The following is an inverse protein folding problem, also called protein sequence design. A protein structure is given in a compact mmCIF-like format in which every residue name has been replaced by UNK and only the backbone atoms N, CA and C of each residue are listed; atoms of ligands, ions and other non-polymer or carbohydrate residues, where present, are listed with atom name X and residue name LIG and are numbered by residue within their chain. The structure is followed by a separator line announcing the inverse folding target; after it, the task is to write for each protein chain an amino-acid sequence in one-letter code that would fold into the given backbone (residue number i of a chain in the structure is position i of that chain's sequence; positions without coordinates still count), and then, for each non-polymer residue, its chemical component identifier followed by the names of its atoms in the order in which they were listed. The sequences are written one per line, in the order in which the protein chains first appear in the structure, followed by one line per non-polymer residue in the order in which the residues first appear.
data_IF_830092701652
#
_entry.id   IF_830092701652
#
_cell.length_a   1.000
_cell.length_b   1.000
_cell.length_c   1.000
_cell.angle_alpha   90.00
_cell.angle_beta   90.00
_cell.angle_gamma   90.00
#
_symmetry.space_group_name_H-M   'P 1'
#
loop_
_entity.id
_entity.type
_entity.pdbx_description
1 polymer ?
#
# COMPACT_ATOMS: atom_id res chain seq x y z
N UNK A 1 -7.68 -1.50 26.17
CA UNK A 1 -7.47 -0.94 24.95
C UNK A 1 -7.64 -1.39 23.42
N UNK A 2 -8.03 -0.96 22.80
CA UNK A 2 -8.05 -1.61 21.30
C UNK A 2 -6.82 -1.25 20.76
N UNK A 3 -6.10 -2.20 20.46
CA UNK A 3 -4.99 -1.65 20.04
C UNK A 3 -5.55 -0.97 17.93
N UNK A 4 -5.82 -0.04 18.00
CA UNK A 4 -5.65 0.47 16.74
C UNK A 4 -4.94 0.34 15.29
N UNK A 5 -3.78 -0.01 15.37
CA UNK A 5 -2.78 -0.52 14.69
C UNK A 5 -2.75 -1.64 14.54
N UNK A 6 -1.62 -2.05 13.33
CA UNK A 6 -2.13 -3.62 12.79
C UNK A 6 -1.30 -4.73 13.93
N UNK A 7 -2.42 -5.92 13.54
CA UNK A 7 -2.07 -7.19 14.48
C UNK A 7 -0.77 -8.12 13.59
N UNK A 8 -0.71 -9.04 13.79
CA UNK A 8 -0.23 -10.03 13.52
C UNK A 8 -0.64 -10.98 11.84
N UNK A 9 -2.26 -10.77 11.98
CA UNK A 9 -2.96 -11.32 10.43
C UNK A 9 -2.84 -9.98 9.66
N UNK A 10 -3.34 -8.80 10.42
CA UNK A 10 -2.90 -7.49 9.12
C UNK A 10 -2.01 -7.33 8.10
N UNK A 11 -0.98 -7.81 9.14
CA UNK A 11 0.90 -7.71 8.84
C UNK A 11 0.88 -8.71 7.47
N UNK A 12 0.45 -9.92 8.21
CA UNK A 12 0.59 -11.09 6.77
C UNK A 12 -0.71 -10.62 5.98
N UNK A 13 -1.85 -9.75 6.18
CA UNK A 13 -2.19 -9.50 4.89
C UNK A 13 -1.32 -8.74 4.33
N UNK A 14 -0.73 -7.41 4.61
CA UNK A 14 0.06 -6.96 3.66
C UNK A 14 1.37 -7.16 2.82
N UNK A 15 1.82 -8.57 3.69
CA UNK A 15 2.69 -8.94 2.93
C UNK A 15 1.97 -9.96 1.72
N UNK A 16 0.98 -10.42 2.37
CA UNK A 16 0.32 -11.46 1.15
C UNK A 16 0.29 -10.39 0.01
N UNK A 17 -0.39 -9.51 -0.19
CA UNK A 17 -1.34 -8.66 -0.77
C UNK A 17 -0.34 -7.99 -1.78
N UNK A 18 0.71 -7.41 -1.31
CA UNK A 18 1.73 -6.72 -2.13
C UNK A 18 2.51 -8.25 -2.88
N UNK A 19 2.93 -8.94 -1.99
CA UNK A 19 3.66 -10.27 -2.87
C UNK A 19 2.79 -11.17 -3.87
N UNK A 20 1.57 -11.19 -3.58
CA UNK A 20 0.89 -11.99 -4.72
C UNK A 20 0.99 -10.55 -6.24
N UNK A 21 0.29 -9.56 -6.07
CA UNK A 21 0.28 -8.26 -7.48
C UNK A 21 1.62 -8.63 -7.82
N UNK A 22 2.96 -8.49 -6.97
CA UNK A 22 4.41 -8.35 -7.48
C UNK A 22 4.53 -9.66 -8.67
N UNK A 23 4.36 -11.10 -8.06
CA UNK A 23 4.18 -12.39 -8.74
C UNK A 23 3.34 -12.19 -9.58
N UNK A 24 2.13 -11.49 -9.75
CA UNK A 24 1.21 -11.40 -11.09
C UNK A 24 2.10 -10.36 -11.98
N UNK A 25 2.50 -9.41 -11.66
CA UNK A 25 3.61 -8.33 -12.70
C UNK A 25 4.60 -9.36 -13.31
N UNK A 26 5.36 -10.04 -12.05
CA UNK A 26 6.68 -10.33 -12.07
C UNK A 26 6.45 -11.30 -13.82
N UNK A 27 5.23 -12.44 -13.47
CA UNK A 27 4.88 -13.13 -14.57
C UNK A 27 4.78 -12.29 -16.15
N UNK A 28 4.43 -11.34 -15.91
CA UNK A 28 3.28 -10.45 -17.01
C UNK A 28 2.02 -11.09 -17.21
N UNK A 29 1.15 -11.17 -16.04
CA UNK A 29 0.09 -11.72 -15.86
C UNK A 29 -0.87 -10.42 -15.44
N UNK A 30 -0.65 -9.44 -15.38
CA UNK A 30 -1.06 -7.91 -15.06
C UNK A 30 -1.58 -7.61 -16.53
N UNK A 31 -2.74 -7.72 -17.02
CA UNK A 31 -3.03 -7.33 -18.41
C UNK A 31 -3.97 -5.71 -18.74
N UNK A 32 -3.98 -5.61 -17.21
CA UNK A 32 -3.99 -3.52 -17.53
C UNK A 32 -2.99 -2.86 -17.50
N UNK A 33 -3.32 -1.35 -17.11
CA UNK A 33 -1.99 -0.66 -18.26
C UNK A 33 -2.93 0.25 -19.23
N UNK A 34 -2.02 1.51 -19.46
CA UNK A 34 -3.04 2.33 -20.70
C UNK A 34 -1.32 2.79 -21.48
N UNK A 35 -1.30 1.99 -22.73
CA UNK A 35 -1.62 0.96 -23.05
C UNK A 35 -1.07 -0.27 -21.97
N UNK A 36 -1.31 -1.28 -21.56
CA UNK A 36 -1.05 -2.55 -21.39
C UNK A 36 -0.96 -3.96 -22.42
N UNK A 37 -0.32 -5.25 -22.24
CA UNK A 37 -0.56 -5.46 -20.50
C UNK A 37 1.07 -5.22 -19.94
N UNK A 38 1.18 -5.27 -18.52
CA UNK A 38 2.51 -5.09 -17.87
C UNK A 38 3.44 -6.08 -18.73
N UNK A 39 4.36 -5.43 -18.73
CA UNK A 39 5.28 -6.63 -19.32
C UNK A 39 6.18 -7.52 -17.95
N UNK A 40 6.55 -8.84 -18.49
CA UNK A 40 7.67 -9.65 -17.48
C UNK A 40 8.62 -8.67 -16.30
N UNK A 41 9.02 -8.89 -15.60
CA UNK A 41 9.74 -8.81 -14.90
C UNK A 41 10.64 -10.30 -14.40
N UNK A 42 12.06 -9.86 -14.74
CA UNK A 42 13.05 -10.73 -14.59
C UNK A 42 13.34 -10.79 -12.85
N UNK A 43 13.67 -9.79 -12.31
CA UNK A 43 14.49 -9.74 -11.07
C UNK A 43 13.63 -9.38 -9.81
N UNK A 44 12.08 -9.49 -9.87
CA UNK A 44 11.51 -8.89 -9.06
C UNK A 44 11.73 -9.48 -7.31
N UNK A 45 12.02 -8.56 -6.63
CA UNK A 45 12.25 -9.00 -4.90
C UNK A 45 10.87 -9.62 -4.40
N UNK A 46 10.92 -10.17 -3.33
CA UNK A 46 9.84 -10.72 -2.53
C UNK A 46 9.58 -9.55 -1.72
N UNK A 47 8.79 -8.73 -1.40
CA UNK A 47 8.66 -7.90 -0.16
C UNK A 47 8.86 -8.64 1.46
N UNK A 48 9.65 -8.44 2.47
CA UNK A 48 9.45 -8.51 3.60
C UNK A 48 9.35 -7.27 4.61
N UNK A 49 8.23 -7.47 5.88
CA UNK A 49 8.11 -6.65 7.13
C UNK A 49 9.36 -6.33 7.02
N UNK A 50 9.54 -5.19 7.69
CA UNK A 50 10.38 -4.13 8.35
C UNK A 50 9.56 -3.11 9.62
N UNK A 51 10.18 -3.48 10.61
CA UNK A 51 9.88 -2.50 11.90
C UNK A 51 9.87 -1.10 12.05
N UNK A 52 10.94 -1.00 11.54
CA UNK A 52 11.13 0.49 11.56
C UNK A 52 10.43 1.35 10.73
N UNK A 53 9.98 0.46 9.63
CA UNK A 53 9.34 1.45 8.90
C UNK A 53 7.70 1.26 9.13
N UNK A 54 7.36 0.23 9.68
CA UNK A 54 6.37 0.47 9.88
C UNK A 54 6.19 1.27 11.22
N UNK A 55 7.21 1.56 12.33
CA UNK A 55 7.24 2.34 13.39
C UNK A 55 6.74 4.05 12.71
N UNK A 56 7.74 4.50 11.82
CA UNK A 56 7.78 5.08 11.37
C UNK A 56 6.37 5.91 10.51
N UNK A 57 5.46 5.18 10.08
CA UNK A 57 4.67 4.71 8.89
C UNK A 57 3.45 5.41 9.65
N UNK A 58 3.41 4.29 10.83
CA UNK A 58 2.02 4.39 12.45
C UNK A 58 2.31 6.29 13.15
N UNK A 59 3.48 6.47 13.18
CA UNK A 59 3.90 7.72 13.68
C UNK A 59 3.36 8.85 12.73
N UNK A 60 2.88 8.57 11.37
CA UNK A 60 2.30 9.54 10.33
C UNK A 60 1.46 9.47 10.37
N UNK A 61 0.48 8.22 10.27
CA UNK A 61 -0.76 7.67 10.32
C UNK A 61 -1.76 8.65 11.49
N UNK A 62 -0.97 8.44 12.65
CA UNK A 62 -1.60 9.24 14.19
C UNK A 62 -1.46 11.41 13.45
N UNK A 63 -0.77 11.59 12.86
CA UNK A 63 -0.83 13.18 12.50
C UNK A 63 -1.79 13.65 11.93
N UNK A 64 -2.89 12.57 11.34
CA UNK A 64 -4.27 13.47 10.88
C UNK A 64 -4.08 13.82 9.44
N UNK A 65 -3.17 13.94 9.07
CA UNK A 65 -2.07 14.44 7.77
C UNK A 65 -2.58 13.47 6.45
N UNK A 66 -4.27 13.71 6.44
CA UNK A 66 -5.07 12.62 5.33
C UNK A 66 -4.22 12.88 4.32
N UNK A 67 -3.91 12.40 3.07
CA UNK A 67 -3.55 12.49 1.64
C UNK A 67 -2.34 13.13 1.39
N UNK A 68 -1.66 13.67 3.02
CA UNK A 68 -0.08 14.32 2.33
C UNK A 68 0.72 13.21 2.91
N UNK A 69 2.17 13.04 2.42
CA UNK A 69 2.99 11.78 3.00
C UNK A 69 4.11 12.78 3.31
N UNK A 70 5.03 11.85 4.21
CA UNK A 70 5.83 12.03 5.36
C UNK A 70 6.82 12.72 4.92
N UNK A 71 7.32 13.87 4.92
CA UNK A 71 8.54 14.53 4.16
C UNK A 71 9.77 13.92 4.87
N UNK A 72 9.78 13.84 5.97
CA UNK A 72 10.76 13.20 7.20
C UNK A 72 10.96 11.69 7.33
N UNK A 73 10.76 10.48 6.49
CA UNK A 73 10.37 9.39 6.70
C UNK A 73 11.57 8.28 6.82
N UNK A 74 12.99 9.01 6.05
CA UNK A 74 13.78 8.38 5.07
C UNK A 74 14.25 8.01 6.63
N UNK A 75 15.27 6.40 6.46
CA UNK A 75 15.79 5.92 7.58
C UNK A 75 17.34 5.82 7.84
N UNK A 76 18.20 5.93 8.46
CA UNK A 76 19.46 5.88 7.78
C UNK A 76 19.82 4.60 7.03
N UNK A 77 19.54 3.52 6.72
CA UNK A 77 19.82 2.56 5.94
C UNK A 77 19.62 2.98 4.59
N UNK A 78 18.92 3.94 4.00
CA UNK A 78 17.98 4.00 3.13
C UNK A 78 16.85 5.19 2.92
N UNK A 79 17.06 5.79 1.68
CA UNK A 79 15.38 6.95 1.55
C UNK A 79 13.98 5.71 1.14
N UNK A 80 13.25 6.28 1.20
CA UNK A 80 11.71 5.64 1.78
C UNK A 80 10.70 6.31 0.61
N UNK A 81 10.29 5.36 0.40
CA UNK A 81 8.71 5.64 -0.26
C UNK A 81 7.70 5.74 -0.03
N UNK A 82 6.71 6.08 0.48
CA UNK A 82 5.24 6.12 1.15
C UNK A 82 4.08 5.84 0.48
N UNK A 83 3.12 5.53 0.78
CA UNK A 83 1.59 5.54 0.00
C UNK A 83 0.99 5.14 1.38
N UNK A 84 0.08 6.46 1.12
CA UNK A 84 -1.02 6.97 1.98
C UNK A 84 -2.59 6.44 1.59
N UNK A 85 -3.37 5.74 2.12
CA UNK A 85 -4.72 5.78 1.67
C UNK A 85 -5.54 6.40 3.08
N UNK A 86 -7.13 6.59 2.14
CA UNK A 86 -8.29 6.48 3.34
C UNK A 86 -8.72 6.55 3.28
N UNK A 87 -9.90 5.55 3.47
CA UNK A 87 -11.07 4.58 3.61
C UNK A 87 -11.79 5.31 4.42
N UNK A 88 -13.61 5.19 3.87
CA UNK A 88 -14.34 5.77 4.49
C UNK A 88 -15.18 4.70 5.29
N UNK A 89 -14.81 4.40 6.55
CA UNK A 89 -15.45 3.20 7.30
C UNK A 89 -17.09 2.94 7.11
N UNK A 90 -17.70 4.25 7.09
CA UNK A 90 -19.20 4.10 6.64
C UNK A 90 -19.90 3.16 5.63
N UNK A 91 -18.73 3.28 4.53
CA UNK A 91 -18.70 2.46 3.33
C UNK A 91 -18.75 1.20 3.37
N UNK A 92 -17.64 0.61 4.65
CA UNK A 92 -17.48 -1.08 4.83
C UNK A 92 -17.89 -1.76 6.05
N UNK A 93 -19.52 -1.13 5.99
CA UNK A 93 -20.19 -1.84 7.06
C UNK A 93 -20.16 -3.28 7.41
N UNK A 94 -19.73 -3.93 8.85
CA UNK A 94 -19.39 -5.12 8.70
C UNK A 94 -18.34 -5.38 8.54
N UNK A 95 -17.09 -4.94 7.96
CA UNK A 95 -15.90 -5.26 7.20
C UNK A 95 -14.76 -6.00 8.05
N UNK A 96 -14.52 -6.84 7.76
CA UNK A 96 -12.72 -7.53 9.25
C UNK A 96 -11.79 -6.56 8.83
N UNK A 97 -11.09 -6.38 9.52
CA UNK A 97 -9.53 -5.55 9.74
C UNK A 97 -9.09 -5.84 8.30
N UNK A 98 -8.48 -7.48 8.42
CA UNK A 98 -8.04 -8.33 6.81
C UNK A 98 -8.79 -7.88 5.68
N UNK A 99 -9.91 -7.37 4.89
CA UNK A 99 -10.53 -7.04 4.38
C UNK A 99 -10.59 -5.27 3.93
N UNK A 100 -9.83 -4.56 5.00
CA UNK A 100 -10.43 -2.71 5.03
C UNK A 100 -8.54 -2.59 4.25
N UNK A 101 -7.72 -3.54 5.27
CA UNK A 101 -6.37 -3.66 4.65
C UNK A 101 -5.73 -4.29 3.10
N UNK A 102 -7.04 -4.75 3.00
CA UNK A 102 -6.80 -5.77 1.53
C UNK A 102 -7.38 -4.35 0.58
N UNK A 103 -7.89 -4.17 0.74
CA UNK A 103 -8.58 -2.51 0.10
C UNK A 103 -7.99 -1.48 -0.41
N UNK A 104 -7.55 -1.15 0.90
CA UNK A 104 -6.28 0.25 0.95
C UNK A 104 -5.05 0.05 -0.31
N UNK A 105 -4.30 -1.35 -0.17
CA UNK A 105 -3.58 -2.17 -0.93
C UNK A 105 -4.17 -2.51 -2.97
N UNK A 106 -5.10 -2.67 -2.91
CA UNK A 106 -5.77 -2.99 -3.94
C UNK A 106 -6.23 -2.16 -4.57
N UNK A 107 -6.63 -0.80 -3.92
CA UNK A 107 -6.94 0.93 -4.16
C UNK A 107 -5.61 1.32 -4.83
N UNK A 108 -4.20 1.06 -3.87
CA UNK A 108 -3.22 1.78 -4.64
C UNK A 108 -3.02 0.53 -5.62
N UNK A 109 -2.63 -0.76 -5.57
CA UNK A 109 -2.49 -1.36 -6.99
C UNK A 109 -3.52 -1.50 -8.56
N UNK A 110 -4.67 -0.65 -8.21
CA UNK A 110 -5.30 -0.60 -9.47
C UNK A 110 -4.78 0.50 -10.60
N UNK A 111 -3.77 1.34 -9.67
CA UNK A 111 -3.62 2.90 -10.04
C UNK A 111 -2.50 2.04 -11.36
N UNK A 112 -2.42 0.44 -11.82
CA UNK A 112 -1.69 0.35 -13.06
C UNK A 112 -2.50 0.45 -14.05
N UNK A 113 -4.18 0.75 -13.98
CA UNK A 113 -4.75 1.27 -14.98
C UNK A 113 -4.72 2.05 -15.60
N UNK A 114 -3.88 3.11 -15.18
CA UNK A 114 -3.63 4.71 -15.89
C UNK A 114 -1.75 4.34 -16.27
N UNK A 115 -1.21 3.20 -16.09
CA UNK A 115 0.19 3.01 -16.03
C UNK A 115 0.53 2.70 -17.48
N UNK A 116 1.50 3.86 -18.06
CA UNK A 116 2.09 2.94 -19.66
C UNK A 116 3.07 1.61 -19.23
N UNK A 117 2.95 0.97 -19.85
CA UNK A 117 3.58 -0.39 -19.95
C UNK A 117 5.05 0.35 -20.47
N UNK A 118 5.30 1.56 -21.20
CA UNK A 118 6.61 1.70 -21.57
C UNK A 118 6.84 2.71 -20.35
N UNK A 119 6.29 3.17 -19.66
CA UNK A 119 7.13 4.02 -18.77
C UNK A 119 7.93 2.84 -17.08
N UNK A 120 7.59 0.98 -17.50
CA UNK A 120 8.46 0.32 -16.86
C UNK A 120 9.65 0.45 -17.07
N UNK A 121 10.20 1.04 -17.94
CA UNK A 121 11.70 1.35 -18.89
C UNK A 121 11.79 2.87 -17.39
N UNK A 122 12.93 3.64 -17.79
CA UNK A 122 13.57 4.39 -16.40
C UNK A 122 13.09 5.28 -16.02
N UNK A 123 12.42 5.08 -14.53
CA UNK A 123 11.55 5.97 -14.05
C UNK A 123 12.59 7.01 -12.98
N UNK A 124 12.38 7.88 -13.17
CA UNK A 124 12.86 8.80 -11.76
C UNK A 124 11.86 9.18 -10.85
N UNK A 125 12.52 8.58 -9.73
CA UNK A 125 12.23 8.69 -8.52
C UNK A 125 11.63 10.13 -7.97
N UNK A 126 12.69 10.85 -8.57
CA UNK A 126 12.68 12.18 -7.78
C UNK A 126 11.51 13.35 -8.67
N UNK A 127 11.39 12.64 -9.59
CA UNK A 127 10.02 13.12 -10.62
C UNK A 127 8.72 13.12 -9.50
N UNK A 128 8.19 14.34 -9.54
CA UNK A 128 6.76 14.48 -8.76
C UNK A 128 5.57 14.08 -9.71
N UNK A 129 5.76 13.53 -11.32
CA UNK A 129 4.48 12.69 -11.20
C UNK A 129 4.97 11.71 -11.25
N UNK A 130 5.76 10.71 -10.47
CA UNK A 130 5.57 9.80 -10.38
C UNK A 130 5.50 9.48 -9.01
N UNK A 131 5.91 10.26 -8.07
CA UNK A 131 6.48 10.44 -6.63
C UNK A 131 4.70 10.39 -6.19
N UNK A 132 3.72 10.47 -6.87
CA UNK A 132 1.96 10.67 -6.57
C UNK A 132 1.53 8.73 -6.97
N UNK A 133 2.20 8.51 -8.18
CA UNK A 133 1.86 7.09 -7.89
C UNK A 133 2.45 5.98 -6.99
N UNK A 134 0.77 5.44 -6.64
CA UNK A 134 0.94 4.21 -5.18
C UNK A 134 0.91 3.00 -5.67
N UNK A 135 1.42 3.07 -7.33
CA UNK A 135 1.51 1.69 -8.03
C UNK A 135 3.19 1.48 -8.00
N UNK A 136 3.56 2.39 -7.67
CA UNK A 136 5.53 2.23 -7.73
C UNK A 136 6.11 1.29 -6.71
N UNK A 137 5.68 0.69 -5.79
CA UNK A 137 5.86 -0.23 -4.83
C UNK A 137 5.80 -1.78 -5.02
N UNK A 138 4.59 -2.03 -5.96
CA UNK A 138 4.15 -3.32 -6.17
C UNK A 138 5.26 -3.46 -7.65
N UNK A 139 5.35 -2.78 -8.52
CA UNK A 139 6.03 -2.62 -10.05
C UNK A 139 7.83 -2.64 -9.19
N UNK A 140 8.24 -1.91 -8.01
CA UNK A 140 9.71 -1.87 -8.31
C UNK A 140 10.46 -3.24 -7.75
N UNK A 141 11.36 -3.75 -8.71
CA UNK A 141 11.64 -4.77 -8.68
C UNK A 141 12.72 -4.63 -7.63
N UNK A 142 13.33 -3.72 -7.22
CA UNK A 142 14.59 -3.52 -5.76
C UNK A 142 14.06 -3.44 -4.67
N UNK A 143 12.85 -2.64 -4.70
CA UNK A 143 11.80 -2.99 -2.90
C UNK A 143 12.24 -4.08 -2.43
N UNK A 144 12.65 -4.45 -1.47
CA UNK A 144 12.35 -5.40 -0.34
C UNK A 144 11.73 -5.35 1.01
N UNK A 145 12.20 -4.16 1.87
CA UNK A 145 10.76 -3.99 2.90
C UNK A 145 9.74 -3.27 2.58
N UNK A 146 9.19 -3.91 3.36
CA UNK A 146 7.85 -2.44 3.43
C UNK A 146 7.35 -2.75 5.09
N UNK A 147 7.23 -1.61 5.76
CA UNK A 147 6.45 -1.85 6.91
C UNK A 147 4.82 -0.63 7.16
N UNK A 148 4.20 -0.72 7.24
CA UNK A 148 2.74 -0.49 7.90
C UNK A 148 2.46 0.12 9.30
N UNK A 149 1.76 1.30 8.95
CA UNK A 149 0.81 1.74 10.33
C UNK A 149 -0.38 1.99 10.33
N UNK A 150 -1.37 1.40 10.56
CA UNK A 150 -2.90 2.14 10.77
C UNK A 150 -3.04 3.26 11.87
N UNK A 151 -4.27 3.95 10.93
CA UNK A 151 -5.19 4.75 12.31
C UNK A 151 -6.29 4.95 12.06
N UNK A 152 -7.50 4.83 13.07
CA UNK A 152 -8.40 4.77 13.12
C UNK A 152 -9.32 6.00 13.49
N UNK A 153 -9.75 7.08 13.31
CA UNK A 153 -9.99 8.38 13.83
C UNK A 153 -11.61 8.97 13.11
N UNK A 154 -12.13 9.38 14.31
CA UNK A 154 -13.40 9.95 14.09
C UNK A 154 -13.26 11.90 13.70
N UNK A 155 -13.38 11.88 12.60
CA UNK A 155 -13.51 13.29 11.81
C UNK A 155 -14.77 13.98 12.33
N UNK A 156 -14.06 15.27 13.20
CA UNK A 156 -15.36 15.93 13.47
C UNK A 156 -15.64 17.28 12.33
N UNK A 157 -16.46 16.73 12.11
CA UNK A 157 -17.36 17.68 10.67
C UNK A 157 -18.53 18.99 11.37
N UNK A 158 -18.74 18.52 12.53
CA UNK A 158 -19.47 19.90 13.24
C UNK A 158 -19.45 21.30 13.19
N UNK A 159 -18.01 21.59 12.27
CA UNK A 159 -17.75 22.96 11.72
C UNK A 159 -17.51 23.21 10.14
N UNK A 160 -18.43 22.05 9.99
CA UNK A 160 -18.18 22.43 8.21
C UNK A 160 -19.50 21.69 7.50
N UNK A 161 -20.53 21.07 7.84
CA UNK A 161 -21.63 20.72 7.63
C UNK A 161 -22.71 20.19 8.60
N UNK A 162 -24.03 20.89 8.86
CA UNK A 162 -25.13 20.86 9.51
C UNK A 162 -25.44 19.37 9.30
N UNK A 163 -24.15 18.19 9.84
CA UNK A 163 -24.44 17.09 10.31
C UNK A 163 -24.25 16.53 11.21
N UNK A 164 -25.21 15.84 11.90
CA UNK A 164 -24.96 15.80 13.36
C UNK A 164 -24.30 14.22 13.64
N UNK A 165 -23.17 14.17 13.61
CA UNK A 165 -22.27 13.00 13.44
C UNK A 165 -20.83 13.49 13.45
N UNK A 166 -19.86 12.87 13.94
CA UNK A 166 -18.79 12.50 13.39
C UNK A 166 -18.31 11.25 12.44
N UNK A 167 -17.58 11.73 11.50
CA UNK A 167 -17.30 10.49 10.10
C UNK A 167 -16.09 9.38 10.51
N UNK A 168 -16.35 8.61 10.82
CA UNK A 168 -15.22 7.96 10.91
C UNK A 168 -14.36 7.41 9.84
N UNK A 169 -12.76 7.14 9.49
CA UNK A 169 -11.79 7.00 8.80
C UNK A 169 -10.84 6.15 9.52
N UNK A 170 -10.87 5.01 8.11
CA UNK A 170 -9.02 4.25 8.35
C UNK A 170 -8.28 4.58 7.77
N UNK A 171 -7.05 5.07 8.00
CA UNK A 171 -5.94 5.78 7.34
C UNK A 171 -4.77 4.35 7.59
N UNK A 172 -4.18 3.79 6.45
CA UNK A 172 -3.29 3.52 6.44
C UNK A 172 -2.44 4.00 5.55
N UNK A 173 -0.66 3.74 5.99
CA UNK A 173 0.51 4.37 5.87
C UNK A 173 1.19 3.15 5.41
N UNK A 174 1.47 2.93 4.26
CA UNK A 174 2.72 2.06 3.92
C UNK A 174 4.43 2.90 3.77
N UNK A 175 5.36 2.58 3.91
CA UNK A 175 6.49 2.50 4.20
C UNK A 175 7.59 1.71 2.81
N UNK A 176 8.54 1.99 2.15
CA UNK A 176 8.87 0.86 1.40
C UNK A 176 10.41 1.41 0.84
N UNK A 177 11.51 0.18 1.25
CA UNK A 177 12.82 0.55 0.45
C UNK A 177 13.28 -0.98 0.29
N UNK A 178 14.68 -0.40 -0.20
CA UNK A 178 14.91 0.45 -0.23
C UNK A 178 15.01 1.67 -1.37
N UNK A 179 15.01 2.91 -1.34
CA UNK A 179 14.93 4.01 -2.78
C UNK A 179 16.55 4.51 -2.91
N UNK A 180 16.55 4.30 -4.29
CA UNK A 180 17.87 5.40 -4.98
C UNK A 180 17.20 6.14 -5.46
N UNK A 181 17.39 7.06 -5.11
CA UNK A 181 16.71 8.84 -6.00
C UNK A 181 17.71 9.49 -6.95
N UNK A 182 19.24 8.76 -6.29
CA UNK A 182 20.19 9.55 -7.38
C UNK A 182 20.34 9.40 -9.06
N UNK A 183 19.98 8.06 -9.38
CA UNK A 183 19.73 8.05 -10.73
C UNK A 183 18.67 7.73 -11.06
N UNK A 184 18.15 8.05 -12.16
CA UNK A 184 16.83 7.20 -12.68
C UNK A 184 17.41 5.79 -13.22
N UNK A 185 16.35 5.09 -12.31
CA UNK A 185 16.36 3.95 -12.66
C UNK A 185 15.30 3.07 -13.20
N UNK A 186 15.34 1.70 -13.52
CA UNK A 186 14.13 0.94 -14.13
C UNK A 186 13.28 0.27 -12.91
N UNK A 187 12.00 0.37 -13.36
CA UNK A 187 11.22 -0.18 -12.14
C UNK A 187 11.34 -1.75 -12.16
N UNK A 188 11.34 -2.35 -13.21
CA UNK A 188 12.05 -3.85 -12.78
C UNK A 188 12.89 -3.71 -14.56
N UNK A 189 13.60 -5.02 -14.79
CA UNK A 189 14.25 -5.64 -16.07
C UNK A 189 13.03 -6.87 -16.37
N UNK A 190 13.58 -6.19 -17.67
CA UNK A 190 12.34 -7.22 -18.67
C UNK A 190 12.79 -8.65 -18.78
N UNK A 191 12.32 -9.72 -18.38
CA UNK A 191 12.46 -10.98 -19.18
C UNK A 191 11.86 -12.26 -18.09
N UNK A 192 12.60 -13.33 -18.22
CA UNK A 192 12.42 -14.59 -17.71
C UNK A 192 11.92 -14.16 -16.13
N UNK A 193 10.85 -14.69 -15.43
CA UNK A 193 10.36 -14.64 -13.75
C UNK A 193 11.29 -15.66 -13.09
N UNK A 194 11.96 -14.89 -11.62
CA UNK A 194 13.00 -15.33 -10.76
C UNK A 194 14.25 -15.57 -11.07
N UNK A 195 14.93 -15.21 -12.17
CA UNK A 195 16.43 -15.05 -12.46
C UNK A 195 17.09 -13.84 -11.98
N UNK A 196 17.09 -14.74 -10.29
CA UNK A 196 16.96 -13.46 -9.26
C UNK A 196 18.96 -12.25 -9.33
N UNK A 197 19.15 -11.50 -9.27
CA UNK A 197 19.87 -10.55 -9.23
C UNK A 197 21.32 -11.58 -7.79
N UNK A 198 22.42 -11.32 -8.25
CA UNK A 198 23.94 -11.91 -7.41
C UNK A 198 23.51 -11.68 -6.12
N UNK A 199 23.59 -12.63 -4.92
CA UNK A 199 23.30 -12.52 -3.58
C UNK A 199 21.85 -12.59 -3.06
N UNK A 200 21.45 -13.45 -4.29
CA UNK A 200 19.58 -13.23 -3.84
C UNK A 200 18.97 -14.80 -4.38
N UNK A 201 18.40 -15.16 -3.98
CA UNK A 201 17.46 -17.05 -4.38
C UNK A 201 16.57 -16.23 -4.94
N UNK A 202 15.92 -17.83 -5.46
CA UNK A 202 14.24 -17.54 -5.80
C UNK A 202 13.91 -17.80 -4.50
N UNK A 203 12.59 -17.41 -4.55
CA UNK A 203 11.74 -17.08 -2.99
C UNK A 203 10.90 -18.23 -3.12
N UNK A 204 10.83 -19.00 -1.70
CA UNK A 204 10.79 -20.41 -1.59
C UNK A 204 9.15 -20.40 -1.51
N UNK A 205 7.96 -19.35 -1.30
CA UNK A 205 6.90 -19.03 -1.01
C UNK A 205 6.29 -18.62 -2.33
N UNK A 206 6.69 -17.71 -3.28
CA UNK A 206 6.77 -17.17 -4.52
C UNK A 206 8.04 -17.18 -5.64
N UNK A 207 7.10 -18.41 -6.01
CA UNK A 207 8.57 -18.67 -7.33
C UNK A 207 8.36 -18.13 -8.42
N UNK A 208 8.00 -16.80 -8.65
CA UNK A 208 8.51 -15.87 -10.00
C UNK A 208 9.39 -14.56 -8.91
N UNK A 209 9.28 -14.39 -7.62
CA UNK A 209 10.25 -13.76 -7.10
C UNK A 209 11.82 -14.17 -6.50
N UNK A 210 12.23 -12.97 -5.89
CA UNK A 210 13.56 -13.37 -5.64
C UNK A 210 13.98 -13.31 -3.87
N UNK A 211 14.56 -13.74 -2.98
CA UNK A 211 14.66 -13.58 -1.81
C UNK A 211 16.04 -13.12 -0.85
N UNK A 212 16.27 -12.63 0.23
CA UNK A 212 17.52 -12.06 0.21
C UNK A 212 18.01 -13.65 1.14
N UNK A 213 19.56 -13.95 0.86
CA UNK A 213 20.29 -14.80 1.69
C UNK A 213 19.85 -15.24 3.52
N UNK A 214 19.61 -14.35 4.07
CA UNK A 214 19.45 -13.75 5.60
C UNK A 214 18.31 -14.19 5.92
N UNK A 215 17.41 -14.47 4.90
CA UNK A 215 16.11 -15.23 4.84
C UNK A 215 15.53 -16.80 5.24
N UNK A 216 16.97 -17.09 4.80
CA UNK A 216 17.25 -18.45 5.71
C UNK A 216 17.11 -18.77 7.01
N UNK A 217 16.95 -18.15 7.89
CA UNK A 217 17.62 -18.35 9.61
C UNK A 217 15.96 -17.71 10.28
N UNK A 218 14.55 -17.93 9.58
CA UNK A 218 13.78 -17.65 10.60
C UNK A 218 13.34 -19.21 11.45
N UNK A 219 14.17 -19.09 13.03
CA UNK A 219 13.43 -19.28 14.03
C UNK A 219 12.54 -18.36 14.17
N UNK A 220 10.92 -18.18 13.94
CA UNK A 220 9.99 -18.11 14.91
C UNK A 220 10.10 -16.95 15.63
N UNK A 221 10.26 -15.87 15.26
CA UNK A 221 10.77 -14.36 16.34
C UNK A 221 9.19 -14.31 16.12
N UNK A 222 7.79 -14.42 16.39
CA UNK A 222 6.71 -14.02 16.84
C UNK A 222 6.66 -14.39 18.01
N UNK A 223 7.17 -15.16 18.56
CA UNK A 223 6.79 -15.62 20.25
C UNK A 223 7.54 -14.56 21.06
N UNK A 224 8.49 -14.17 20.49
CA UNK A 224 9.08 -12.86 21.45
C UNK A 224 8.98 -11.81 21.36
N UNK A 225 7.10 -11.26 20.58
CA UNK A 225 6.94 -10.06 21.01
C UNK A 225 5.82 -10.21 21.69
N UNK A 226 5.41 -11.52 22.47
CA UNK A 226 4.82 -10.81 23.46
C UNK A 226 5.14 -10.44 25.12
N UNK A 227 6.21 -10.69 25.44
CA UNK A 227 7.24 -10.18 26.35
C UNK A 227 7.27 -9.01 26.70
N UNK A 228 8.16 -8.13 25.35
CA UNK A 228 9.01 -6.69 25.68
C UNK A 228 7.56 -5.49 25.56
N UNK A 229 6.28 -6.37 25.16
CA UNK A 229 5.26 -4.72 25.43
C UNK A 229 4.20 -4.48 26.62
N UNK A 230 4.91 -4.99 27.66
CA UNK A 230 4.41 -5.00 29.25
C UNK A 230 4.93 -4.24 30.22
N UNK A 231 5.86 -2.75 29.55
CA UNK A 231 6.17 -1.98 30.35
C UNK A 231 6.02 -0.44 30.02
N UNK A 232 5.36 -0.15 28.83
CA UNK A 232 4.54 0.98 28.73
C UNK A 232 3.47 1.60 28.64
N UNK A 233 2.37 1.31 29.49
CA UNK A 233 1.23 1.58 29.60
C UNK A 233 1.02 2.80 29.76
N UNK A 234 1.08 4.32 28.90
CA UNK A 234 0.58 5.69 28.89
C UNK A 234 -0.72 5.16 28.73
N UNK A 235 -1.22 5.52 29.46
CA UNK A 235 -2.79 5.95 30.04
C UNK A 235 -3.26 7.17 28.75
N UNK A 236 -3.66 6.77 28.07
CA UNK A 236 -4.54 8.06 27.39
C UNK A 236 -5.91 7.14 26.69
N UNK A 237 -7.19 7.19 27.34
CA UNK A 237 -8.40 7.07 26.71
C UNK A 237 -8.81 7.93 26.50
N UNK A 238 -7.93 8.58 24.73
CA UNK A 238 -8.99 9.34 24.37
C UNK A 238 -8.67 9.07 23.01
N UNK A 239 -10.52 8.89 22.65
CA UNK A 239 -10.56 8.92 20.80
C UNK A 239 -10.18 9.92 20.46
N UNK A 240 -9.29 9.59 19.67
CA UNK A 240 -8.30 10.60 18.61
C UNK A 240 -9.32 11.59 17.97
N UNK A 241 -9.97 12.72 18.17
CA UNK A 241 -10.86 13.41 17.54
C UNK A 241 -9.97 14.24 16.04
N UNK A 242 -9.89 14.17 14.99
CA UNK A 242 -9.47 14.80 14.37
C UNK A 242 -9.80 16.08 13.54
N UNK A 243 -9.57 17.42 13.70
CA UNK A 243 -9.73 18.61 13.14
C UNK A 243 -9.02 18.60 11.36
N UNK A 244 -9.65 18.35 10.61
CA UNK A 244 -8.90 18.70 9.31
C UNK A 244 -10.09 20.04 8.66
N UNK A 245 -8.82 20.67 7.67
CA UNK A 245 -9.17 22.08 7.29
C UNK A 245 -10.48 21.72 6.33
N UNK A 246 -10.98 22.72 5.46
CA UNK A 246 -12.23 22.82 4.83
C UNK A 246 -11.44 22.28 3.40
N UNK A 247 -9.97 22.91 3.25
CA UNK A 247 -8.96 21.86 1.51
C UNK A 247 -9.55 20.48 1.98
N UNK A 248 -8.21 19.62 3.12
CA UNK A 248 -8.33 18.54 3.13
C UNK A 248 -9.84 18.02 2.88
N UNK A 249 -11.00 18.14 3.28
CA UNK A 249 -12.59 17.77 3.31
C UNK A 249 -12.82 17.67 2.03
N UNK A 250 -12.75 18.52 1.50
CA UNK A 250 -13.16 18.93 0.16
C UNK A 250 -12.41 17.78 -1.01
N UNK A 251 -11.29 17.73 -0.53
CA UNK A 251 -9.92 16.77 -1.57
C UNK A 251 -10.76 15.57 -0.91
N UNK A 252 -11.19 15.24 0.65
CA UNK A 252 -11.52 14.02 0.91
C UNK A 252 -12.83 13.00 0.04
N UNK A 253 -13.94 14.50 -0.22
CA UNK A 253 -15.37 14.80 -0.53
C UNK A 253 -15.23 14.64 -2.58
N UNK A 254 -13.84 15.12 -2.96
CA UNK A 254 -13.79 14.89 -4.23
C UNK A 254 -13.41 13.41 -5.14
N UNK A 255 -12.21 12.84 -4.00
CA UNK A 255 -11.69 11.67 -3.69
C UNK A 255 -13.02 9.96 -3.82
N UNK A 256 -13.53 10.33 -2.82
CA UNK A 256 -14.58 9.44 -2.60
C UNK A 256 -15.74 9.51 -3.47
N UNK A 257 -15.93 10.86 -4.08
CA UNK A 257 -16.87 11.06 -5.47
C UNK A 257 -16.39 10.62 -6.21
N UNK A 258 -15.01 10.21 -7.02
CA UNK A 258 -14.01 10.38 -7.81
C UNK A 258 -14.40 8.54 -8.26
N UNK A 259 -13.77 7.89 -6.42
CA UNK A 259 -13.70 6.34 -6.75
C UNK A 259 -15.45 5.44 -7.20
N UNK A 260 -16.26 6.13 -5.91
CA UNK A 260 -17.19 5.63 -6.53
C UNK A 260 -18.05 6.13 -7.55
N UNK A 261 -17.59 7.06 -8.21
CA UNK A 261 -18.50 7.41 -9.89
C UNK A 261 -17.15 5.91 -10.45
N UNK A 262 -15.96 6.11 -10.43
CA UNK A 262 -15.05 4.93 -11.04
C UNK A 262 -15.43 3.77 -10.65
N UNK A 263 -16.10 3.20 -9.63
CA UNK A 263 -16.95 1.84 -9.38
C UNK A 263 -17.53 1.41 -10.02
N UNK A 264 -18.52 2.71 -9.77
CA UNK A 264 -20.02 2.46 -10.86
C UNK A 264 -19.83 2.43 -12.26
N UNK A 265 -19.13 3.24 -12.76
CA UNK A 265 -17.70 3.12 -14.34
C UNK A 265 -17.71 1.71 -14.40
N UNK A 266 -16.92 1.38 -13.81
CA UNK A 266 -16.24 -0.04 -13.70
C UNK A 266 -17.44 -0.99 -13.47
N UNK A 267 -18.21 -1.24 -12.70
CA UNK A 267 -19.53 -2.13 -12.46
C UNK A 267 -20.58 -2.24 -13.86
N UNK A 268 -20.46 -0.61 -14.67
CA UNK A 268 -21.77 -0.79 -15.42
C UNK A 268 -20.77 -1.27 -16.63
N UNK A 269 -19.17 -0.80 -17.10
CA UNK A 269 -18.67 -1.33 -18.01
C UNK A 269 -18.21 -3.06 -18.13
N UNK A 270 -18.62 -3.39 -16.66
CA UNK A 270 -18.41 -5.08 -17.03
C UNK A 270 -19.59 -5.50 -16.89
N UNK A 271 -21.07 -5.07 -16.28
CA UNK A 271 -22.23 -5.45 -16.95
C UNK A 271 -22.65 -5.55 -18.45
N UNK A 272 -21.76 -4.51 -19.32
CA UNK A 272 -22.29 -4.39 -20.38
C UNK A 272 -21.32 -5.58 -21.00
N UNK A 273 -20.12 -5.55 -20.79
CA UNK A 273 -19.21 -7.00 -21.33
C UNK A 273 -20.07 -7.58 -21.40
N UNK A 274 -20.34 -8.38 -19.50
CA UNK A 274 -21.34 -9.46 -19.06
C UNK A 274 -22.60 -9.25 -20.48
N UNK A 275 -23.28 -8.56 -20.58
CA UNK A 275 -24.20 -8.72 -21.71
C UNK A 275 -23.89 -9.05 -22.98
N UNK A 276 -23.15 -8.55 -23.42
CA UNK A 276 -22.28 -9.16 -25.13
C UNK A 276 -21.77 -10.19 -25.06
N UNK A 277 -21.07 -11.14 -23.76
CA UNK A 277 -20.83 -11.98 -24.10
C UNK A 277 -21.84 -13.50 -23.95
N UNK A 278 -23.37 -12.49 -23.42
CA UNK A 278 -24.12 -13.55 -23.73
C UNK A 278 -26.00 -13.70 -24.99
N UNK A 279 -24.73 -13.43 -25.71
CA UNK A 279 -25.39 -13.59 -27.23
C UNK A 279 -24.98 -13.95 -27.90
N UNK A 280 -23.65 -15.37 -27.78
CA UNK A 280 -23.66 -16.44 -28.49
C UNK A 280 -23.66 -17.63 -27.78
#
# INVERSE_FOLDING_TARGET
MVNNDLDEEDIEEVLESHNRYRVVIANGKESRGNPGPQPAARTMMELIWDDELAVIARRWALQCKLFEKDQCRDVERFEVWQNVNVLDMDSVENSTSRKRIHFHITSWYDEVENFDNADVGLVNYSNTAWQLSSYIPFASATFIYVGCGRAIYTLDLSKIAMVLGGFQVEVLVCNYGPVDRTASQQLYTLGRPGLCPLGTLLSDRYPSLCRTIQDSSYPDKLSRRSQVRNEQQINNTSSTVCIISLSQLLLFCTISLYLTLRLLLYHRYKLTSFKDNLKY
#
